data_IF_631840010602
#
_entry.id   IF_631840010602
#
_cell.length_a   1.000
_cell.length_b   1.000
_cell.length_c   1.000
_cell.angle_alpha   90.00
_cell.angle_beta   90.00
_cell.angle_gamma   90.00
#
_symmetry.space_group_name_H-M   'P 1'
#
loop_
_entity.id
_entity.type
_entity.pdbx_description
1 polymer ?
#
# COMPACT_ATOMS: atom_id res chain seq x y z
N UNK A 1 -47.68 -53.92 -9.34
CA UNK A 1 -46.44 -53.59 -8.11
C UNK A 1 -46.92 -51.84 -8.02
N UNK A 2 -47.87 -51.87 -6.49
CA UNK A 2 -48.07 -50.42 -6.22
C UNK A 2 -46.67 -50.02 -5.49
N UNK A 3 -46.63 -48.73 -5.83
CA UNK A 3 -45.09 -48.19 -5.04
C UNK A 3 -46.09 -47.22 -4.53
N UNK A 4 -45.90 -46.98 -3.06
CA UNK A 4 -46.49 -45.70 -2.42
C UNK A 4 -45.90 -44.94 -2.56
N UNK A 5 -46.59 -43.35 -2.56
CA UNK A 5 -45.63 -42.16 -2.83
C UNK A 5 -45.45 -41.80 -1.84
N UNK A 6 -45.48 -42.44 -0.35
CA UNK A 6 -44.20 -42.53 0.46
C UNK A 6 -43.08 -42.86 0.60
N UNK A 7 -42.42 -43.61 -0.11
CA UNK A 7 -41.31 -44.67 -0.62
C UNK A 7 -40.21 -43.43 -1.48
N UNK A 8 -41.32 -42.76 -2.53
CA UNK A 8 -40.79 -41.41 -3.35
C UNK A 8 -40.32 -40.03 -2.69
N UNK A 9 -40.68 -39.78 -1.54
CA UNK A 9 -40.85 -38.66 -0.71
C UNK A 9 -39.39 -39.36 0.16
N UNK A 10 -39.46 -40.41 0.45
CA UNK A 10 -38.56 -40.62 1.41
C UNK A 10 -36.65 -40.44 0.69
N UNK A 11 -37.33 -41.32 -0.64
CA UNK A 11 -36.06 -41.67 -1.28
C UNK A 11 -35.82 -39.76 -1.61
N UNK A 12 -36.57 -38.97 -2.46
CA UNK A 12 -35.78 -37.41 -2.46
C UNK A 12 -35.31 -36.49 -0.97
N UNK A 13 -35.89 -37.19 0.25
CA UNK A 13 -35.59 -36.66 1.68
C UNK A 13 -34.07 -37.25 1.73
N UNK A 14 -34.04 -38.58 1.61
CA UNK A 14 -32.45 -38.74 1.73
C UNK A 14 -31.32 -38.84 0.65
N UNK A 15 -32.00 -38.39 -0.26
CA UNK A 15 -31.33 -37.79 -1.46
C UNK A 15 -30.54 -36.31 -1.46
N UNK A 16 -31.78 -35.58 -1.01
CA UNK A 16 -31.41 -34.22 -0.40
C UNK A 16 -30.83 -33.47 0.47
N UNK A 17 -30.96 -35.10 1.97
CA UNK A 17 -29.91 -34.60 2.72
C UNK A 17 -28.59 -35.19 2.66
N UNK A 18 -28.01 -35.79 1.80
CA UNK A 18 -26.88 -36.33 0.91
C UNK A 18 -26.59 -35.46 0.49
N UNK A 19 -27.26 -34.80 -0.58
CA UNK A 19 -26.24 -33.05 -0.53
C UNK A 19 -26.18 -32.33 -0.50
N UNK A 20 -27.26 -32.22 0.93
CA UNK A 20 -26.75 -30.97 2.10
C UNK A 20 -25.59 -31.50 2.80
N UNK A 21 -25.11 -32.52 2.93
CA UNK A 21 -23.54 -33.03 3.29
C UNK A 21 -22.50 -33.20 2.65
N UNK A 22 -22.78 -33.27 1.25
CA UNK A 22 -21.45 -32.95 0.24
C UNK A 22 -21.49 -31.73 -0.08
N UNK A 23 -22.15 -30.49 0.24
CA UNK A 23 -22.08 -29.19 -0.14
C UNK A 23 -21.84 -28.54 1.06
N UNK A 24 -21.92 -29.06 2.45
CA UNK A 24 -20.92 -29.02 3.62
C UNK A 24 -19.51 -29.12 3.39
N UNK A 25 -19.05 -30.21 3.16
CA UNK A 25 -17.97 -30.72 3.19
C UNK A 25 -17.24 -29.70 2.11
N UNK A 26 -17.63 -29.42 1.17
CA UNK A 26 -17.37 -28.78 -0.36
C UNK A 26 -17.00 -27.44 0.14
N UNK A 27 -17.51 -26.83 1.57
CA UNK A 27 -17.49 -25.61 1.30
C UNK A 27 -16.50 -25.47 2.65
N UNK A 28 -16.58 -26.58 2.91
CA UNK A 28 -15.32 -26.66 4.05
C UNK A 28 -14.38 -27.00 3.81
N UNK A 29 -14.25 -27.45 2.32
CA UNK A 29 -12.92 -27.88 1.98
C UNK A 29 -12.73 -26.66 0.85
N UNK A 30 -13.44 -25.92 0.44
CA UNK A 30 -13.01 -24.59 -0.55
C UNK A 30 -12.36 -23.61 0.78
N UNK A 31 -13.11 -23.17 2.32
CA UNK A 31 -12.58 -22.86 3.21
C UNK A 31 -11.26 -22.96 3.75
N UNK A 32 -10.98 -24.02 3.42
CA UNK A 32 -9.09 -25.00 3.79
C UNK A 32 -8.80 -24.82 2.85
N UNK A 33 -8.93 -24.73 1.86
CA UNK A 33 -7.99 -24.40 0.27
C UNK A 33 -7.95 -22.90 0.40
N UNK A 34 -8.89 -21.98 0.37
CA UNK A 34 -8.41 -20.47 0.76
C UNK A 34 -7.46 -20.24 1.39
N UNK A 35 -7.86 -20.75 2.92
CA UNK A 35 -7.32 -20.45 4.31
C UNK A 35 -5.17 -21.01 3.65
N UNK A 36 -5.17 -22.16 3.12
CA UNK A 36 -3.83 -22.44 2.79
C UNK A 36 -2.96 -21.75 1.66
N UNK A 37 -4.25 -21.38 0.71
CA UNK A 37 -3.17 -20.26 -0.39
C UNK A 37 -3.30 -19.19 0.29
N UNK A 38 -3.85 -18.37 0.95
CA UNK A 38 -3.90 -16.94 2.04
C UNK A 38 -2.13 -17.67 2.54
N UNK A 39 -1.84 -18.38 3.18
CA UNK A 39 -0.91 -18.95 4.31
C UNK A 39 0.32 -19.01 3.83
N UNK A 40 0.20 -19.99 1.63
CA UNK A 40 1.30 -20.31 1.06
C UNK A 40 1.83 -18.79 0.70
N UNK A 41 0.99 -17.76 0.13
CA UNK A 41 1.41 -15.83 -0.28
C UNK A 41 2.03 -15.39 0.74
N UNK A 42 0.94 -15.14 2.30
CA UNK A 42 2.21 -14.93 3.42
C UNK A 42 3.33 -15.51 3.25
N UNK A 43 3.81 -16.71 3.31
CA UNK A 43 4.82 -17.03 2.92
C UNK A 43 6.26 -16.97 2.06
N UNK A 44 5.49 -17.04 1.03
CA UNK A 44 6.11 -16.36 -0.26
C UNK A 44 6.56 -15.10 -0.10
N UNK A 45 5.68 -14.31 0.54
CA UNK A 45 6.01 -12.96 0.57
C UNK A 45 7.05 -12.34 1.67
N UNK A 46 6.88 -13.27 2.68
CA UNK A 46 8.12 -13.56 3.58
C UNK A 46 9.35 -14.25 3.53
N UNK A 47 9.60 -14.66 2.88
CA UNK A 47 10.70 -15.61 1.92
C UNK A 47 11.18 -14.30 0.83
N UNK A 48 10.23 -13.94 0.12
CA UNK A 48 10.51 -13.08 -0.92
C UNK A 48 11.30 -11.97 0.15
N UNK A 49 10.89 -11.27 1.01
CA UNK A 49 11.54 -10.04 2.14
C UNK A 49 12.58 -10.52 2.34
N UNK A 50 13.30 -12.03 2.64
CA UNK A 50 14.32 -12.24 3.79
C UNK A 50 15.51 -12.80 2.11
N UNK A 51 14.93 -13.06 1.37
CA UNK A 51 16.24 -12.78 0.33
C UNK A 51 16.98 -11.69 -0.30
N UNK A 52 16.24 -10.64 0.15
CA UNK A 52 17.27 -9.13 0.43
C UNK A 52 16.90 -9.28 1.96
N UNK A 53 18.54 -9.69 2.81
CA UNK A 53 18.58 -9.02 4.30
C UNK A 53 18.64 -7.93 4.66
N UNK A 54 17.18 -7.29 5.00
CA UNK A 54 16.88 -6.29 5.44
C UNK A 54 17.67 -5.71 6.13
N UNK A 55 18.20 -6.26 7.32
CA UNK A 55 19.71 -5.65 8.00
C UNK A 55 20.64 -5.38 7.75
N UNK A 56 21.29 -6.38 6.84
CA UNK A 56 22.43 -6.15 5.96
C UNK A 56 22.24 -5.03 4.74
N UNK A 57 21.27 -4.37 4.45
CA UNK A 57 21.24 -3.47 3.53
C UNK A 57 21.05 -2.29 4.10
N UNK A 58 20.74 -1.91 5.83
CA UNK A 58 20.72 -1.45 6.80
C UNK A 58 22.42 -0.64 6.86
N UNK A 59 22.81 -1.98 7.70
CA UNK A 59 24.03 -1.40 7.91
C UNK A 59 25.45 -1.06 6.55
N UNK A 60 24.73 -1.70 5.68
CA UNK A 60 25.81 -0.76 4.25
C UNK A 60 25.83 0.45 4.22
N UNK A 61 24.18 0.50 4.08
CA UNK A 61 23.68 2.20 3.70
C UNK A 61 24.09 3.29 4.93
N UNK A 62 24.15 2.74 6.44
CA UNK A 62 24.66 3.20 7.22
C UNK A 62 26.45 3.26 7.27
N UNK A 63 26.79 2.79 7.19
CA UNK A 63 28.64 2.79 7.18
C UNK A 63 29.05 3.73 5.75
N UNK A 64 28.12 3.77 4.30
CA UNK A 64 28.11 4.00 3.18
C UNK A 64 27.87 5.92 3.57
N UNK A 65 27.09 6.18 4.91
CA UNK A 65 26.65 7.53 5.06
C UNK A 65 27.54 8.16 5.74
N UNK A 66 28.17 7.44 6.66
CA UNK A 66 28.75 7.75 7.59
C UNK A 66 30.46 7.93 7.20
N UNK A 67 30.60 7.26 5.92
CA UNK A 67 32.15 7.16 4.70
C UNK A 67 32.07 8.38 4.27
N UNK A 68 31.20 8.54 3.81
CA UNK A 68 30.32 10.16 2.97
C UNK A 68 30.43 11.29 3.81
N UNK A 69 30.19 11.41 5.30
CA UNK A 69 30.30 12.23 5.79
C UNK A 69 31.47 12.45 6.74
N UNK A 70 32.69 11.47 6.68
CA UNK A 70 33.87 11.45 6.79
C UNK A 70 34.82 12.37 5.52
N UNK A 71 34.37 12.17 4.47
CA UNK A 71 35.18 12.61 3.29
C UNK A 71 33.98 13.97 2.73
N UNK A 72 33.71 14.65 3.90
CA UNK A 72 32.52 16.19 3.69
C UNK A 72 32.29 16.03 2.62
N UNK A 73 31.76 14.82 2.14
CA UNK A 73 30.49 14.69 1.14
C UNK A 73 29.05 14.55 1.97
N UNK A 74 28.28 15.96 2.27
CA UNK A 74 27.19 16.34 3.37
C UNK A 74 26.30 15.49 2.49
N UNK A 75 25.92 16.29 0.84
CA UNK A 75 24.67 16.09 -0.01
C UNK A 75 24.70 14.25 -0.19
N UNK A 76 25.61 14.13 0.01
CA UNK A 76 25.54 12.16 -0.33
C UNK A 76 25.13 11.30 0.90
N UNK A 77 25.85 12.14 1.86
CA UNK A 77 25.65 11.65 3.13
C UNK A 77 23.82 11.63 3.48
N UNK A 78 23.17 12.79 3.28
CA UNK A 78 21.91 13.17 3.54
C UNK A 78 21.12 12.27 2.76
N UNK A 79 21.72 12.11 1.12
CA UNK A 79 20.81 11.40 0.31
C UNK A 79 21.19 9.86 0.41
N UNK A 80 21.91 9.28 1.17
CA UNK A 80 21.97 7.83 1.67
C UNK A 80 21.29 7.52 2.79
N UNK A 81 20.89 8.78 4.00
CA UNK A 81 20.50 8.84 5.25
C UNK A 81 19.18 8.91 4.77
N UNK A 82 18.20 9.82 4.15
CA UNK A 82 16.76 9.60 3.22
C UNK A 82 16.66 8.05 2.92
N UNK A 83 17.46 7.69 1.70
CA UNK A 83 16.98 6.30 1.32
C UNK A 83 16.87 4.85 2.48
N UNK A 84 18.05 5.28 3.65
CA UNK A 84 17.86 4.68 5.08
C UNK A 84 16.67 4.75 5.49
N UNK A 85 16.08 5.44 5.65
CA UNK A 85 15.11 6.27 6.28
C UNK A 85 13.58 5.25 5.41
N UNK A 86 13.61 5.41 4.29
CA UNK A 86 12.59 5.18 3.97
C UNK A 86 12.23 3.41 3.74
N UNK A 87 13.82 3.15 3.37
CA UNK A 87 13.75 1.50 3.68
C UNK A 87 13.31 1.43 5.06
N UNK A 88 13.77 1.60 6.30
CA UNK A 88 13.58 1.23 7.43
C UNK A 88 12.04 1.79 7.97
N UNK A 89 11.05 2.21 7.04
CA UNK A 89 9.88 2.56 7.25
C UNK A 89 9.32 1.32 6.63
N UNK A 90 9.68 1.08 5.41
CA UNK A 90 8.40 0.32 4.42
C UNK A 90 8.52 -1.25 5.32
N UNK A 91 9.95 -1.65 5.31
CA UNK A 91 10.23 -3.20 6.58
C UNK A 91 9.51 -3.00 7.82
N UNK A 92 9.14 -2.35 8.53
CA UNK A 92 8.90 -1.85 9.83
C UNK A 92 7.08 -1.18 9.93
N UNK A 93 7.16 -1.15 8.49
CA UNK A 93 5.49 -0.97 9.02
C UNK A 93 4.48 -1.29 8.60
N UNK A 94 4.73 -2.73 7.83
CA UNK A 94 3.56 -3.30 7.56
C UNK A 94 2.78 -4.40 8.43
N UNK A 95 1.52 -3.68 8.22
CA UNK A 95 0.29 -4.30 9.17
C UNK A 95 0.58 -3.71 10.52
N UNK A 96 0.94 -2.11 10.88
CA UNK A 96 0.84 -1.09 12.07
C UNK A 96 -0.11 0.19 11.53
N UNK A 97 -0.85 0.31 12.62
CA UNK A 97 -0.85 1.45 12.59
C UNK A 97 0.03 3.02 13.23
N UNK A 98 -0.14 3.84 12.11
CA UNK A 98 1.44 5.22 12.36
C UNK A 98 0.34 6.39 12.41
N UNK A 99 1.23 7.76 12.52
CA UNK A 99 0.30 9.17 13.13
C UNK A 99 0.76 9.03 11.81
N UNK A 100 -0.12 10.24 11.00
CA UNK A 100 0.02 11.07 10.05
C UNK A 100 1.17 11.39 9.96
N UNK A 101 2.32 12.13 10.97
CA UNK A 101 2.91 12.81 11.18
C UNK A 101 4.14 11.44 10.80
N UNK A 102 4.46 10.45 10.96
CA UNK A 102 5.12 9.37 10.49
C UNK A 102 5.07 9.25 9.11
N UNK A 103 3.92 9.07 8.15
CA UNK A 103 4.05 9.06 6.87
C UNK A 103 4.73 10.06 6.75
N UNK A 104 3.97 11.36 7.15
CA UNK A 104 4.81 12.68 6.31
C UNK A 104 6.28 12.96 6.12
N UNK A 105 6.46 12.29 7.32
CA UNK A 105 8.08 12.18 7.85
C UNK A 105 8.35 11.28 6.26
N UNK A 106 7.95 10.34 6.21
CA UNK A 106 8.34 9.50 5.00
C UNK A 106 8.44 10.23 3.53
N UNK A 107 6.96 10.88 3.20
CA UNK A 107 7.17 11.66 1.87
C UNK A 107 7.72 13.11 2.09
N UNK A 108 8.24 14.14 3.23
CA UNK A 108 9.58 14.33 3.44
C UNK A 108 10.46 14.03 2.84
N UNK A 109 11.23 12.74 3.35
CA UNK A 109 12.33 11.79 3.20
C UNK A 109 12.40 11.30 1.13
N UNK A 110 11.36 11.11 0.84
CA UNK A 110 10.85 10.61 -0.46
C UNK A 110 10.85 11.77 -1.49
N UNK A 111 10.28 12.86 -0.85
CA UNK A 111 10.62 14.34 -1.36
C UNK A 111 11.89 14.89 -2.39
N UNK A 112 13.19 14.78 -0.98
CA UNK A 112 14.16 15.19 -0.81
C UNK A 112 14.93 14.61 -1.97
N UNK A 113 15.20 12.96 -1.90
CA UNK A 113 15.25 11.87 -3.08
C UNK A 113 15.12 12.64 -4.40
N UNK A 114 13.54 12.57 -4.84
CA UNK A 114 13.41 12.98 -6.14
C UNK A 114 13.82 14.25 -6.66
N UNK A 115 13.74 15.30 -5.60
CA UNK A 115 14.60 16.54 -5.93
C UNK A 115 16.13 16.89 -6.29
N UNK A 116 16.60 15.71 -5.34
CA UNK A 116 18.17 15.33 -5.48
C UNK A 116 18.40 14.90 -6.47
N UNK A 117 17.52 13.84 -7.17
CA UNK A 117 17.41 13.29 -8.71
C UNK A 117 17.06 13.81 -9.60
N UNK A 118 16.03 14.49 -9.69
CA UNK A 118 15.60 15.59 -10.92
C UNK A 118 16.34 16.87 -11.09
N UNK A 119 16.63 17.46 -10.03
CA UNK A 119 17.19 18.83 -9.65
C UNK A 119 16.12 19.79 -9.76
N UNK A 120 16.56 20.47 -10.95
CA UNK A 120 15.19 21.88 -10.96
C UNK A 120 14.20 21.19 -11.55
N UNK A 121 14.05 20.20 -12.60
CA UNK A 121 12.98 19.67 -12.79
C UNK A 121 11.76 19.49 -11.93
N UNK A 122 11.67 18.74 -10.73
CA UNK A 122 11.06 18.81 -10.16
C UNK A 122 11.09 19.41 -8.97
N UNK A 123 9.69 20.34 -8.51
CA UNK A 123 9.59 20.64 -7.46
C UNK A 123 8.32 20.39 -6.36
N UNK A 124 8.76 19.89 -5.21
CA UNK A 124 8.06 19.45 -4.12
C UNK A 124 7.43 20.40 -3.17
N UNK A 125 6.11 20.63 -3.07
CA UNK A 125 5.42 21.54 -1.99
C UNK A 125 5.08 20.95 -1.19
N UNK A 126 5.15 21.27 0.50
CA UNK A 126 4.23 20.39 1.16
C UNK A 126 3.47 21.72 2.17
N UNK A 127 1.99 21.93 2.18
CA UNK A 127 1.08 22.29 3.14
C UNK A 127 0.22 21.69 3.87
N UNK A 128 1.10 21.86 4.99
CA UNK A 128 0.37 21.13 6.37
C UNK A 128 0.06 21.84 7.65
N UNK A 129 -1.50 21.66 8.06
CA UNK A 129 -1.83 21.49 9.28
C UNK A 129 -1.50 20.97 10.52
N UNK A 130 -0.26 21.27 10.92
CA UNK A 130 0.62 20.81 12.53
C UNK A 130 -0.95 19.65 13.35
N UNK A 131 -1.94 20.43 13.53
CA UNK A 131 -2.97 19.75 14.22
C UNK A 131 -3.78 18.25 13.73
N UNK A 132 -3.71 18.51 12.31
CA UNK A 132 -3.88 17.06 11.93
C UNK A 132 -2.99 16.14 12.26
N UNK A 133 -1.63 16.54 12.34
CA UNK A 133 -0.73 15.29 12.10
C UNK A 133 -0.75 14.13 13.23
N UNK A 134 -1.54 14.04 14.52
CA UNK A 134 -1.54 13.47 15.28
C UNK A 134 -2.65 12.49 14.90
N UNK A 135 -3.16 12.28 13.78
CA UNK A 135 -4.12 11.63 13.61
C UNK A 135 -3.51 10.09 13.06
N UNK A 136 -4.08 8.59 13.57
CA UNK A 136 -3.75 7.78 13.08
C UNK A 136 -4.61 7.21 12.06
N UNK A 137 -3.51 6.30 10.82
CA UNK A 137 -4.04 5.76 9.49
C UNK A 137 -3.02 4.31 9.45
N UNK A 138 -3.11 3.84 8.34
CA UNK A 138 -2.83 2.36 8.32
C UNK A 138 -1.47 2.93 7.29
N UNK A 139 -0.38 2.08 8.29
CA UNK A 139 0.81 2.79 7.22
C UNK A 139 1.10 2.31 5.74
N UNK A 140 1.97 2.50 4.80
CA UNK A 140 1.84 2.77 3.74
C UNK A 140 0.72 3.38 2.88
N UNK A 141 -0.15 4.87 3.33
CA UNK A 141 -0.93 5.19 3.38
C UNK A 141 -0.41 6.38 1.86
N UNK A 142 0.22 7.25 2.63
CA UNK A 142 0.86 8.30 1.59
C UNK A 142 1.70 7.69 0.57
N UNK A 143 2.67 7.12 0.93
CA UNK A 143 3.65 7.00 0.16
C UNK A 143 3.45 6.24 -1.44
N UNK A 144 2.09 4.94 -1.30
CA UNK A 144 1.52 4.84 -2.91
C UNK A 144 1.51 5.67 -3.51
N UNK A 145 0.64 6.71 -2.99
CA UNK A 145 -0.13 8.04 -3.99
C UNK A 145 0.88 8.65 -3.85
N UNK A 146 1.79 9.17 -3.51
CA UNK A 146 2.90 10.35 -4.02
C UNK A 146 3.54 9.53 -5.12
N UNK A 147 4.41 8.18 -4.58
CA UNK A 147 5.24 7.77 -5.47
C UNK A 147 4.60 7.56 -7.42
N UNK A 148 2.85 7.21 -6.92
CA UNK A 148 2.24 7.34 -8.33
C UNK A 148 2.32 9.10 -9.00
N UNK A 149 1.92 9.89 -8.22
CA UNK A 149 2.29 11.50 -8.84
C UNK A 149 3.47 11.24 -9.37
N UNK A 150 4.94 11.12 -9.16
CA UNK A 150 5.96 11.02 -9.30
C UNK A 150 6.42 9.84 -10.71
N UNK A 151 6.06 8.79 -11.03
CA UNK A 151 6.25 8.11 -12.27
C UNK A 151 5.08 8.04 -12.78
N UNK A 152 3.58 8.41 -12.59
CA UNK A 152 2.67 8.55 -13.84
C UNK A 152 2.72 9.91 -14.04
N UNK A 153 2.37 10.76 -13.14
CA UNK A 153 2.18 12.31 -13.55
C UNK A 153 3.57 12.56 -14.30
N UNK A 154 4.96 12.96 -13.15
CA UNK A 154 5.48 13.94 -13.78
C UNK A 154 7.74 13.85 -14.13
N UNK A 155 7.43 11.84 -13.89
CA UNK A 155 8.80 11.57 -14.02
C UNK A 155 8.52 11.20 -16.14
N UNK A 156 7.22 11.43 -16.70
CA UNK A 156 7.22 11.00 -18.21
C UNK A 156 7.16 12.38 -19.01
N UNK A 157 7.19 13.66 -18.20
CA UNK A 157 7.43 14.83 -18.48
C UNK A 157 8.64 15.09 -18.63
N UNK A 158 8.78 15.85 -19.93
CA UNK A 158 10.34 16.90 -20.35
C UNK A 158 9.92 18.39 -19.71
N UNK A 159 8.77 18.16 -19.70
CA UNK A 159 8.56 20.25 -18.83
C UNK A 159 8.64 19.83 -17.46
N UNK A 160 8.60 21.18 -16.16
CA UNK A 160 9.03 20.67 -14.84
C UNK A 160 7.26 20.22 -14.23
N UNK A 161 8.16 19.39 -13.46
CA UNK A 161 7.51 18.42 -12.53
C UNK A 161 6.64 19.33 -11.37
N UNK A 162 5.34 19.51 -10.75
CA UNK A 162 5.05 20.05 -9.38
C UNK A 162 4.37 18.76 -8.55
N UNK A 163 4.70 18.44 -7.57
CA UNK A 163 3.80 17.20 -6.81
C UNK A 163 3.78 18.52 -5.70
N UNK A 164 2.24 18.44 -4.98
CA UNK A 164 2.38 18.86 -3.76
C UNK A 164 1.56 18.29 -3.02
N UNK A 165 2.00 18.11 -1.88
CA UNK A 165 1.20 17.64 -0.23
C UNK A 165 0.16 18.13 0.45
N UNK A 166 -1.29 18.45 0.40
CA UNK A 166 -1.70 19.29 1.25
C UNK A 166 -2.60 18.45 2.16
N UNK A 167 -2.26 18.76 3.94
CA UNK A 167 -3.38 18.82 4.97
C UNK A 167 -3.96 19.43 5.38
N UNK A 168 -5.24 19.56 5.78
CA UNK A 168 -5.91 20.28 6.17
C UNK A 168 -7.28 19.70 7.02
N UNK A 169 -7.66 20.35 8.14
CA UNK A 169 -9.12 19.71 8.40
C UNK A 169 -10.34 20.61 7.71
N UNK A 170 -11.13 19.44 7.05
CA UNK A 170 -12.26 20.21 6.70
C UNK A 170 -13.37 19.55 6.69
N UNK A 171 -14.85 20.11 7.01
CA UNK A 171 -15.85 19.62 7.59
C UNK A 171 -16.25 18.75 8.97
N UNK A 172 -15.09 18.40 9.70
CA UNK A 172 -14.79 17.60 10.66
C UNK A 172 -14.05 16.55 10.33
N UNK A 173 -13.52 16.08 8.96
CA UNK A 173 -12.87 15.49 8.79
C UNK A 173 -11.03 15.86 8.50
N UNK A 174 -9.91 15.08 8.60
CA UNK A 174 -8.55 15.28 7.87
C UNK A 174 -8.89 15.28 6.97
N UNK A 175 -8.47 15.98 5.58
CA UNK A 175 -8.34 16.40 4.11
C UNK A 175 -6.87 16.11 3.69
N UNK A 176 -6.44 14.48 3.24
CA UNK A 176 -5.43 14.68 2.03
C UNK A 176 -5.42 14.89 1.33
N UNK A 177 -4.38 15.82 0.60
CA UNK A 177 -4.60 16.20 -0.61
C UNK A 177 -2.81 15.93 -1.65
N UNK A 178 -2.98 14.79 -2.70
CA UNK A 178 -1.67 14.91 -3.53
C UNK A 178 -2.32 14.90 -4.69
N UNK A 179 -1.41 15.92 -5.15
CA UNK A 179 -1.65 16.95 -6.73
C UNK A 179 -0.55 17.00 -7.56
N UNK A 180 -0.15 16.47 -8.64
CA UNK A 180 0.44 16.54 -9.57
C UNK A 180 0.05 17.66 -10.87
N UNK A 181 1.00 18.09 -11.65
CA UNK A 181 0.51 18.83 -12.85
C UNK A 181 1.24 17.70 -13.76
N UNK A 182 0.95 16.47 -14.02
CA UNK A 182 1.52 15.61 -14.44
C UNK A 182 0.72 15.26 -16.11
N UNK A 183 1.17 13.79 -16.64
CA UNK A 183 0.55 13.56 -17.73
C UNK A 183 -1.22 13.27 -17.43
N UNK A 184 -1.67 13.54 -16.03
CA UNK A 184 -3.02 12.78 -15.86
C UNK A 184 -3.10 11.42 -15.88
N UNK A 185 -4.68 10.72 -14.97
CA UNK A 185 -4.57 9.01 -15.55
C UNK A 185 -5.99 9.07 -16.77
N UNK A 186 -5.62 7.48 -17.43
CA UNK A 186 -6.27 7.94 -18.43
C UNK A 186 -7.99 7.64 -18.23
N UNK A 187 -8.96 7.97 -18.70
CA UNK A 187 -10.44 7.64 -18.16
C UNK A 187 -10.74 6.48 -17.67
N UNK A 188 -10.40 5.43 -18.36
CA UNK A 188 -10.42 3.69 -18.55
C UNK A 188 -10.10 3.48 -17.14
N UNK A 189 -8.66 3.74 -16.89
CA UNK A 189 -8.28 3.44 -15.25
C UNK A 189 -9.03 4.36 -14.60
N UNK A 190 -8.67 5.55 -14.43
CA UNK A 190 -9.90 6.41 -13.41
C UNK A 190 -11.38 5.33 -13.44
N UNK A 191 -11.91 5.46 -14.29
CA UNK A 191 -12.98 4.81 -13.65
C UNK A 191 -13.58 3.06 -13.10
N UNK A 192 -11.48 2.43 -13.32
CA UNK A 192 -11.76 1.49 -12.81
C UNK A 192 -11.49 1.32 -11.62
N UNK A 193 -10.94 2.38 -10.98
CA UNK A 193 -10.50 2.90 -9.76
C UNK A 193 -11.43 3.41 -9.07
N UNK A 194 -12.06 4.24 -9.35
CA UNK A 194 -13.66 4.78 -8.98
C UNK A 194 -14.76 3.75 -8.90
N UNK A 195 -14.82 2.87 -10.16
CA UNK A 195 -15.67 1.38 -10.02
C UNK A 195 -15.85 0.70 -8.73
N UNK A 196 -14.22 0.09 -8.20
CA UNK A 196 -13.92 -1.13 -7.64
C UNK A 196 -14.21 -0.42 -6.23
N UNK A 197 -13.88 0.70 -5.45
CA UNK A 197 -14.79 1.44 -4.37
C UNK A 197 -16.19 1.30 -3.93
N UNK A 198 -17.06 1.15 -5.05
CA UNK A 198 -18.07 1.10 -4.93
C UNK A 198 -19.22 -0.66 -4.50
N UNK A 199 -17.98 -1.30 -4.18
CA UNK A 199 -18.02 -3.28 -3.87
C UNK A 199 -18.11 -3.13 -2.41
N UNK A 200 -17.03 -1.85 -1.85
CA UNK A 200 -16.49 -2.58 -0.58
C UNK A 200 -16.98 -1.57 0.66
N UNK A 201 -17.79 -0.55 0.06
CA UNK A 201 -18.18 0.03 1.52
C UNK A 201 -19.92 -0.59 1.17
N UNK A 202 -20.27 -1.68 1.52
CA UNK A 202 -21.08 -1.75 2.34
C UNK A 202 -21.31 -2.39 3.38
N UNK A 203 -21.47 -0.89 4.96
CA UNK A 203 -21.32 -0.80 5.86
C UNK A 203 -22.58 -2.00 6.72
N UNK A 204 -21.69 -2.93 7.98
CA UNK A 204 -22.41 -3.85 8.42
C UNK A 204 -22.95 -2.99 10.05
#
# INVERSE_FOLDING_TARGET
MHVTTKDEISVLNEAFQRMRQEMKMMIEEIKQKAALDQKIKDMKLKTLQNQMNPHFLFNTLNIVSRMAYLESAEATSRLIQSVSTLMRYSLSALSTSVTLEQEVKVVKEYFHIQETRFADRITCKMSIDESCLSVHIPSLTLQPLVENAFIHGVEPKEEEGLVELSIYQEGGYVMIQIQDNGMGINEQEKRRLLSEKKRKIRTY
#
